data_IF_666040474640
#
_entry.id   IF_666040474640
#
_cell.length_a   1.000
_cell.length_b   1.000
_cell.length_c   1.000
_cell.angle_alpha   90.00
_cell.angle_beta   90.00
_cell.angle_gamma   90.00
#
_symmetry.space_group_name_H-M   'P 1'
#
loop_
_entity.id
_entity.type
_entity.pdbx_description
1 polymer ?
#
# COMPACT_ATOMS: atom_id res chain seq x y z
N UNK A 1 8.02 40.66 18.72
CA UNK A 1 6.56 40.81 17.69
C UNK A 1 7.00 40.68 16.42
N UNK A 2 6.62 39.53 16.01
CA UNK A 2 6.74 39.04 14.43
C UNK A 2 7.56 39.11 13.58
N UNK A 3 8.04 38.66 12.36
CA UNK A 3 7.22 37.48 11.99
C UNK A 3 7.91 36.99 10.50
N UNK A 4 7.54 35.67 10.16
CA UNK A 4 8.23 35.02 8.98
C UNK A 4 8.96 34.45 8.35
N UNK A 5 8.93 33.01 8.78
CA UNK A 5 9.49 32.26 7.39
C UNK A 5 8.46 31.89 7.02
N UNK A 6 8.15 32.53 5.89
CA UNK A 6 6.62 31.58 5.20
C UNK A 6 7.71 31.36 4.19
N UNK A 7 8.13 29.80 4.56
CA UNK A 7 8.92 29.11 3.48
C UNK A 7 7.55 29.04 2.26
N UNK A 8 7.43 29.83 1.30
CA UNK A 8 7.00 29.46 0.27
C UNK A 8 7.53 27.81 -0.55
N UNK A 9 6.20 27.09 -0.26
CA UNK A 9 6.71 25.55 -0.97
C UNK A 9 5.83 25.68 -2.53
N UNK A 10 6.78 25.86 -3.48
CA UNK A 10 6.01 26.38 -4.67
C UNK A 10 5.38 24.99 -5.22
N UNK A 11 3.93 25.27 -5.21
CA UNK A 11 3.09 24.17 -5.96
C UNK A 11 3.57 23.31 -6.67
N UNK A 12 4.51 24.46 -7.82
CA UNK A 12 5.32 23.56 -9.37
C UNK A 12 6.37 22.62 -8.60
N UNK A 13 7.11 22.94 -7.55
CA UNK A 13 7.58 21.64 -7.58
C UNK A 13 7.58 20.72 -6.44
N UNK A 14 6.17 20.39 -6.11
CA UNK A 14 5.40 19.49 -5.33
C UNK A 14 6.22 17.87 -6.03
N UNK A 15 6.32 16.88 -5.40
CA UNK A 15 6.69 15.32 -6.16
C UNK A 15 4.82 15.06 -6.74
N UNK A 16 3.70 16.10 -6.45
CA UNK A 16 2.92 16.04 -6.71
C UNK A 16 2.54 17.19 -8.31
N UNK A 17 3.48 17.74 -8.23
CA UNK A 17 3.36 19.16 -9.07
C UNK A 17 3.01 18.87 -10.64
N UNK A 18 3.01 17.32 -11.49
CA UNK A 18 2.50 16.96 -12.62
C UNK A 18 2.89 15.42 -12.61
N UNK A 19 1.37 14.91 -12.70
CA UNK A 19 0.90 14.06 -12.84
C UNK A 19 1.92 12.70 -13.25
N UNK A 20 3.00 12.22 -12.43
CA UNK A 20 4.12 11.57 -12.47
C UNK A 20 4.26 10.05 -12.02
N UNK A 21 3.01 9.90 -12.03
CA UNK A 21 2.89 7.93 -11.45
C UNK A 21 1.72 7.28 -11.78
N UNK A 22 0.79 7.99 -12.91
CA UNK A 22 0.05 7.16 -13.33
C UNK A 22 0.18 6.87 -15.28
N UNK A 23 0.88 5.41 -15.24
CA UNK A 23 1.56 5.50 -16.51
C UNK A 23 0.22 4.59 -17.75
N UNK A 24 -0.91 4.95 -17.18
CA UNK A 24 -1.93 4.28 -17.99
C UNK A 24 -2.84 5.01 -18.90
N UNK A 25 -3.36 6.13 -18.75
CA UNK A 25 -3.52 7.28 -19.80
C UNK A 25 -3.40 8.53 -20.27
N UNK A 26 -3.21 9.47 -21.35
CA UNK A 26 -2.86 10.65 -21.37
C UNK A 26 -3.81 11.88 -20.70
N UNK A 27 -3.35 12.70 -20.52
CA UNK A 27 -4.65 13.59 -19.43
C UNK A 27 -5.60 14.29 -19.86
N UNK A 28 -5.60 14.39 -21.37
CA UNK A 28 -6.76 14.68 -22.12
C UNK A 28 -7.92 13.62 -21.82
N UNK A 29 -7.69 12.33 -22.56
CA UNK A 29 -8.43 11.04 -22.32
C UNK A 29 -8.65 10.79 -20.69
N UNK A 30 -7.92 11.12 -19.76
CA UNK A 30 -8.41 10.77 -18.35
C UNK A 30 -9.42 12.08 -18.17
N UNK A 31 -9.11 13.33 -18.56
CA UNK A 31 -10.15 14.10 -18.21
C UNK A 31 -11.61 13.69 -19.12
N UNK A 32 -11.45 13.76 -20.28
CA UNK A 32 -12.67 13.18 -20.76
C UNK A 32 -13.42 11.69 -20.22
N UNK A 33 -13.10 11.39 -19.82
CA UNK A 33 -13.64 9.41 -19.23
C UNK A 33 -13.93 10.33 -17.51
N UNK A 34 -13.05 10.83 -16.96
CA UNK A 34 -13.61 11.26 -15.95
C UNK A 34 -14.96 12.25 -15.54
N UNK A 35 -15.31 13.11 -16.77
CA UNK A 35 -16.80 13.56 -16.71
C UNK A 35 -17.85 12.54 -16.55
N UNK A 36 -17.27 10.86 -16.81
CA UNK A 36 -18.63 9.94 -17.29
C UNK A 36 -18.68 8.60 -15.75
N UNK A 37 -17.78 9.11 -14.64
CA UNK A 37 -17.60 8.65 -13.30
C UNK A 37 -18.91 8.99 -12.57
N UNK A 38 -19.32 9.97 -13.00
CA UNK A 38 -20.90 10.70 -11.48
C UNK A 38 -21.80 10.47 -12.58
N UNK A 39 -22.00 9.57 -13.73
CA UNK A 39 -23.07 10.08 -14.32
C UNK A 39 -23.70 8.62 -14.68
N UNK A 40 -23.73 7.93 -13.86
CA UNK A 40 -24.33 6.75 -13.10
C UNK A 40 -25.39 5.95 -14.27
N UNK A 41 -26.85 6.06 -13.56
CA UNK A 41 -27.85 5.10 -14.54
C UNK A 41 -28.57 6.53 -15.50
N UNK A 42 -28.51 7.35 -15.31
CA UNK A 42 -28.77 8.52 -15.52
C UNK A 42 -28.42 9.35 -16.99
N UNK A 43 -28.27 8.78 -17.62
CA UNK A 43 -27.87 8.93 -19.03
C UNK A 43 -28.37 7.67 -19.80
N UNK A 44 -28.40 8.45 -21.65
CA UNK A 44 -28.82 7.71 -22.81
C UNK A 44 -27.97 6.32 -23.14
N UNK A 45 -28.70 5.31 -22.23
CA UNK A 45 -28.37 3.82 -22.44
C UNK A 45 -27.95 3.89 -24.28
N UNK A 46 -26.74 3.94 -24.87
CA UNK A 46 -26.61 4.28 -26.33
C UNK A 46 -25.25 3.04 -26.32
N UNK A 47 -25.04 2.28 -25.54
CA UNK A 47 -24.25 1.34 -26.20
C UNK A 47 -24.35 -0.09 -25.84
N UNK A 48 -23.87 -0.80 -26.18
CA UNK A 48 -24.05 -2.43 -25.92
C UNK A 48 -23.07 -2.72 -25.49
N UNK A 49 -23.33 -3.58 -24.52
CA UNK A 49 -22.64 -4.52 -23.21
C UNK A 49 -21.65 -5.88 -24.43
N UNK A 50 -20.69 -5.50 -24.26
CA UNK A 50 -19.95 -6.74 -24.69
C UNK A 50 -19.95 -8.16 -24.97
N UNK A 51 -20.36 -8.44 -23.40
CA UNK A 51 -20.76 -9.80 -23.34
C UNK A 51 -22.33 -10.35 -23.66
N UNK A 52 -22.88 -9.71 -23.16
CA UNK A 52 -24.61 -9.94 -23.12
C UNK A 52 -25.60 -8.70 -24.09
N UNK A 53 -25.16 -8.21 -24.43
CA UNK A 53 -25.53 -7.32 -25.96
C UNK A 53 -26.61 -6.23 -25.10
N UNK A 54 -26.87 -6.11 -23.56
CA UNK A 54 -27.50 -5.37 -23.07
C UNK A 54 -27.32 -3.35 -23.32
N UNK A 55 -28.58 -2.61 -23.06
CA UNK A 55 -27.73 -1.10 -23.62
C UNK A 55 -26.61 -0.81 -22.01
N UNK A 56 -26.06 0.24 -22.69
CA UNK A 56 -25.59 0.77 -21.15
C UNK A 56 -25.14 1.76 -21.27
N UNK A 57 -24.64 2.80 -20.44
CA UNK A 57 -24.36 4.01 -20.37
C UNK A 57 -22.65 4.28 -20.41
N UNK A 58 -22.29 5.51 -21.25
CA UNK A 58 -21.25 5.98 -20.77
C UNK A 58 -19.74 5.77 -20.13
N UNK A 59 -20.92 5.55 -18.69
CA UNK A 59 -19.58 5.60 -17.20
C UNK A 59 -19.34 3.75 -17.68
N UNK A 60 -20.60 2.73 -17.86
CA UNK A 60 -19.98 1.17 -17.79
C UNK A 60 -19.01 1.22 -19.21
N UNK A 61 -18.90 1.80 -20.17
CA UNK A 61 -18.33 2.01 -21.35
C UNK A 61 -16.69 2.11 -21.29
N UNK A 62 -16.68 3.50 -20.56
CA UNK A 62 -15.65 4.00 -20.28
C UNK A 62 -14.65 3.39 -18.74
N UNK A 63 -15.44 2.81 -17.60
CA UNK A 63 -15.07 2.63 -16.93
C UNK A 63 -15.32 0.69 -16.10
N UNK A 64 -16.06 0.23 -17.17
CA UNK A 64 -16.52 -1.25 -16.93
C UNK A 64 -16.59 -2.23 -18.22
N UNK A 65 -15.47 -2.00 -19.03
CA UNK A 65 -14.54 -3.04 -20.01
C UNK A 65 -15.66 -2.74 -21.16
N UNK A 66 -16.50 -1.69 -21.25
CA UNK A 66 -17.44 -2.01 -22.10
C UNK A 66 -19.28 -2.89 -21.58
N UNK A 67 -18.73 -3.63 -20.44
CA UNK A 67 -19.70 -4.17 -19.79
C UNK A 67 -20.84 -3.58 -18.95
N UNK A 68 -22.07 -4.57 -19.09
CA UNK A 68 -23.01 -3.95 -18.00
C UNK A 68 -22.23 -4.29 -16.80
N UNK A 69 -23.41 -3.69 -15.71
CA UNK A 69 -22.54 -4.11 -14.28
C UNK A 69 -22.15 -5.82 -13.76
N UNK A 70 -23.37 -6.68 -14.12
CA UNK A 70 -23.40 -7.79 -14.16
C UNK A 70 -22.45 -8.32 -14.44
N UNK A 71 -22.35 -8.52 -15.64
CA UNK A 71 -21.06 -8.85 -16.51
C UNK A 71 -19.77 -8.42 -16.42
N UNK A 72 -19.24 -7.32 -15.34
CA UNK A 72 -18.32 -7.13 -15.30
C UNK A 72 -17.69 -7.53 -13.61
N UNK A 73 -18.83 -7.34 -12.88
CA UNK A 73 -18.22 -8.09 -11.51
C UNK A 73 -18.42 -9.68 -11.92
N UNK A 74 -19.33 -10.25 -12.56
CA UNK A 74 -19.17 -11.84 -13.15
C UNK A 74 -17.88 -11.93 -13.86
N UNK A 75 -16.83 -11.14 -14.38
CA UNK A 75 -15.51 -11.01 -14.82
C UNK A 75 -14.52 -10.62 -14.05
N UNK A 76 -14.52 -9.89 -13.27
CA UNK A 76 -13.70 -9.30 -12.38
C UNK A 76 -13.82 -9.42 -10.65
N UNK A 77 -14.78 -9.98 -10.58
CA UNK A 77 -15.22 -9.71 -8.88
C UNK A 77 -15.62 -11.71 -8.56
N UNK A 78 -15.02 -12.23 -9.55
CA UNK A 78 -15.47 -13.58 -9.40
C UNK A 78 -15.23 -14.29 -8.01
N UNK A 79 -14.41 -13.72 -7.47
CA UNK A 79 -13.63 -14.09 -6.20
C UNK A 79 -13.97 -13.25 -4.85
N UNK A 80 -14.79 -13.11 -4.40
CA UNK A 80 -15.19 -12.67 -3.23
C UNK A 80 -15.96 -13.60 -2.50
N UNK A 81 -15.38 -15.16 -2.60
CA UNK A 81 -15.87 -16.28 -1.90
C UNK A 81 -15.95 -15.71 -0.59
N UNK A 82 -17.10 -15.64 0.70
CA UNK A 82 -17.82 -15.33 1.31
C UNK A 82 -16.74 -16.51 2.49
N UNK A 83 -15.51 -16.09 2.74
CA UNK A 83 -15.10 -17.70 3.56
C UNK A 83 -15.56 -17.71 4.87
N UNK A 84 -15.40 -19.02 5.02
CA UNK A 84 -16.46 -19.39 6.35
C UNK A 84 -15.80 -18.89 7.54
N UNK A 85 -16.28 -17.97 8.73
CA UNK A 85 -15.61 -17.85 9.83
C UNK A 85 -15.58 -18.96 10.43
N UNK A 86 -15.25 -19.40 11.38
CA UNK A 86 -14.88 -20.40 12.65
C UNK A 86 -14.49 -19.51 13.65
N UNK A 87 -14.89 -19.93 14.75
CA UNK A 87 -14.59 -19.57 16.37
C UNK A 87 -13.56 -20.09 16.85
N UNK A 88 -12.72 -19.56 17.24
CA UNK A 88 -11.51 -20.21 17.88
C UNK A 88 -11.02 -19.83 18.96
N UNK A 89 -10.55 -20.40 20.06
CA UNK A 89 -9.93 -19.68 20.96
C UNK A 89 -8.50 -19.00 21.14
N UNK A 90 -8.66 -17.54 21.31
CA UNK A 90 -7.34 -17.24 21.41
C UNK A 90 -6.15 -17.82 22.61
N UNK A 91 -5.15 -18.26 22.19
CA UNK A 91 -4.18 -18.96 22.94
C UNK A 91 -3.92 -18.40 24.57
N UNK A 92 -3.83 -17.25 24.52
CA UNK A 92 -3.50 -16.18 25.81
C UNK A 92 -4.65 -16.10 26.48
N UNK A 93 -5.84 -16.05 26.19
CA UNK A 93 -6.74 -15.32 27.21
C UNK A 93 -8.22 -16.59 26.98
N UNK A 94 -8.10 -17.24 25.90
CA UNK A 94 -9.43 -17.80 25.98
C UNK A 94 -10.28 -17.49 25.68
N UNK A 95 -10.80 -16.01 24.80
CA UNK A 95 -11.55 -15.43 24.85
C UNK A 95 -12.05 -16.13 22.72
N UNK A 96 -13.22 -16.21 22.63
CA UNK A 96 -13.39 -16.46 20.91
C UNK A 96 -13.45 -15.65 20.02
N UNK A 97 -12.51 -16.09 19.13
CA UNK A 97 -12.18 -14.86 17.86
C UNK A 97 -12.62 -15.34 16.62
N UNK A 98 -12.74 -14.75 15.80
CA UNK A 98 -13.20 -14.80 14.44
C UNK A 98 -11.90 -15.16 13.70
N UNK A 99 -12.00 -16.35 12.88
CA UNK A 99 -10.89 -17.06 12.03
C UNK A 99 -11.12 -17.69 10.78
N UNK A 100 -10.59 -17.32 9.38
CA UNK A 100 -11.09 -17.37 8.30
C UNK A 100 -10.54 -19.61 8.60
N UNK A 101 -11.74 -20.04 7.53
CA UNK A 101 -11.42 -22.06 7.14
C UNK A 101 -9.70 -22.00 6.92
N UNK A 102 -9.51 -21.08 5.84
CA UNK A 102 -8.35 -20.97 5.79
C UNK A 102 -7.06 -20.94 6.10
N UNK A 103 -7.71 -20.96 7.57
CA UNK A 103 -6.23 -20.47 9.01
C UNK A 103 -6.60 -21.20 9.88
N UNK A 104 -7.33 -22.33 9.82
CA UNK A 104 -7.63 -23.20 10.80
C UNK A 104 -6.16 -24.14 11.49
N UNK A 105 -5.99 -24.43 10.36
CA UNK A 105 -4.11 -24.99 10.60
C UNK A 105 -3.16 -24.18 11.55
N UNK A 106 -3.58 -23.19 11.94
CA UNK A 106 -2.13 -22.20 12.62
C UNK A 106 -1.89 -22.76 14.15
N UNK A 107 -0.71 -22.79 14.31
CA UNK A 107 -0.69 -23.35 15.72
C UNK A 107 -1.42 -22.04 17.20
N UNK A 108 -0.98 -21.26 16.58
CA UNK A 108 -1.33 -20.07 17.80
C UNK A 108 -2.30 -18.99 16.97
N UNK A 109 -3.52 -18.87 17.70
CA UNK A 109 -4.51 -18.10 17.83
C UNK A 109 -3.79 -16.70 18.98
N UNK A 110 -4.45 -15.56 18.14
CA UNK A 110 -4.39 -14.23 19.01
C UNK A 110 -4.91 -13.28 19.19
N UNK A 111 -6.12 -12.84 19.64
CA UNK A 111 -6.96 -11.93 19.93
C UNK A 111 -6.18 -10.46 19.88
N UNK A 112 -6.92 -9.59 19.08
CA UNK A 112 -6.01 -8.46 19.25
C UNK A 112 -5.44 -8.05 20.57
N UNK A 113 -6.44 -7.89 21.37
CA UNK A 113 -6.49 -7.22 22.69
C UNK A 113 -5.16 -8.01 23.26
N UNK A 114 -4.55 -9.13 23.19
CA UNK A 114 -3.83 -9.76 23.22
C UNK A 114 -2.25 -9.51 22.75
N UNK A 115 -2.33 -8.91 21.98
CA UNK A 115 -0.99 -7.93 20.93
C UNK A 115 -1.08 -6.85 21.41
N UNK A 116 -2.17 -6.20 21.61
CA UNK A 116 -2.00 -4.75 22.26
C UNK A 116 -1.40 -4.91 23.71
N UNK A 117 -1.54 -5.94 24.34
CA UNK A 117 -0.79 -6.33 25.72
C UNK A 117 0.36 -6.37 25.44
N UNK A 118 0.96 -6.62 24.48
CA UNK A 118 2.72 -7.21 24.14
C UNK A 118 2.44 -8.86 24.81
N UNK A 119 1.56 -9.90 24.62
CA UNK A 119 1.78 -11.21 24.61
C UNK A 119 2.16 -12.21 24.12
N UNK A 120 1.94 -11.17 22.87
CA UNK A 120 2.52 -12.16 21.41
C UNK A 120 4.48 -11.72 21.08
N UNK A 121 4.96 -10.68 21.63
CA UNK A 121 6.05 -10.30 22.09
C UNK A 121 7.45 -11.44 22.76
N UNK A 122 6.53 -12.46 23.65
CA UNK A 122 6.76 -13.65 23.90
C UNK A 122 7.39 -14.75 22.65
N UNK A 123 6.64 -14.85 21.64
CA UNK A 123 6.65 -15.34 20.56
C UNK A 123 8.14 -15.51 20.01
N UNK A 124 8.35 -16.42 19.75
CA UNK A 124 9.85 -16.54 19.04
C UNK A 124 9.51 -16.48 17.07
N UNK A 125 9.97 -16.45 16.22
CA UNK A 125 10.10 -16.03 15.03
C UNK A 125 9.24 -16.84 13.90
N UNK A 126 9.53 -18.34 14.40
CA UNK A 126 8.52 -19.06 13.61
C UNK A 126 7.23 -19.34 14.27
N UNK A 127 7.06 -19.04 15.57
CA UNK A 127 5.49 -19.18 16.25
C UNK A 127 5.09 -17.69 15.64
N UNK A 128 5.29 -16.80 15.20
CA UNK A 128 5.30 -15.76 14.89
C UNK A 128 4.85 -15.97 13.33
N UNK A 129 5.29 -16.90 12.52
CA UNK A 129 4.87 -16.92 11.10
C UNK A 129 3.41 -18.01 10.99
N UNK A 130 3.75 -18.59 11.91
CA UNK A 130 2.47 -19.81 12.65
C UNK A 130 1.48 -19.75 12.82
N UNK A 131 1.28 -18.01 13.59
CA UNK A 131 0.21 -17.78 14.16
C UNK A 131 -0.68 -16.97 13.04
N UNK A 132 -2.34 -16.77 14.15
CA UNK A 132 -3.45 -16.01 13.25
C UNK A 132 -3.97 -14.73 14.54
N UNK A 133 -3.95 -14.11 13.65
CA UNK A 133 -4.79 -12.70 14.53
C UNK A 133 -5.76 -12.43 14.11
N UNK A 134 -6.71 -12.14 14.78
CA UNK A 134 -7.38 -11.42 14.42
C UNK A 134 -7.29 -10.15 14.95
N UNK A 135 -7.46 -9.51 14.08
CA UNK A 135 -7.74 -8.18 13.12
C UNK A 135 -9.04 -7.75 12.77
N UNK A 136 -9.55 -6.53 13.64
CA UNK A 136 -10.93 -5.92 13.34
C UNK A 136 -10.78 -5.35 12.22
N UNK A 137 -11.83 -4.85 11.25
CA UNK A 137 -11.89 -4.07 9.76
C UNK A 137 -11.40 -2.60 10.45
N UNK A 138 -11.97 -2.46 11.79
CA UNK A 138 -11.92 -0.98 12.30
C UNK A 138 -10.08 -0.64 12.62
N UNK A 139 -9.43 -2.15 12.94
CA UNK A 139 -8.34 -1.87 13.67
C UNK A 139 -7.32 -1.78 12.27
N UNK A 140 -7.54 -2.62 11.56
CA UNK A 140 -7.00 -2.47 10.15
C UNK A 140 -7.00 -1.31 9.32
N UNK A 141 -7.83 -0.92 9.68
CA UNK A 141 -8.41 1.16 8.64
C UNK A 141 -7.47 1.58 9.74
N UNK A 142 -7.33 1.56 10.81
CA UNK A 142 -6.67 2.53 11.84
C UNK A 142 -4.83 2.71 11.56
N UNK A 143 -4.58 0.92 11.26
CA UNK A 143 -3.38 0.94 11.32
C UNK A 143 -2.72 1.58 9.79
N UNK A 144 -4.02 0.90 8.92
CA UNK A 144 -3.81 1.80 7.64
C UNK A 144 -3.27 2.99 7.44
N UNK A 145 -4.48 3.91 8.27
CA UNK A 145 -4.42 5.76 8.30
C UNK A 145 -3.46 5.75 8.60
N UNK A 146 -2.77 5.30 10.05
CA UNK A 146 -1.27 5.95 10.69
C UNK A 146 -0.02 5.82 9.91
N UNK A 147 -0.19 4.09 8.52
CA UNK A 147 1.00 4.29 7.97
C UNK A 147 0.77 5.08 6.71
N UNK A 148 -0.40 5.30 5.94
CA UNK A 148 -0.79 6.32 5.57
C UNK A 148 -0.13 7.58 5.46
N UNK A 149 -0.28 7.84 6.45
CA UNK A 149 -0.23 9.44 6.77
C UNK A 149 1.19 9.83 6.93
N UNK A 150 2.07 8.79 7.48
CA UNK A 150 3.47 8.66 7.68
C UNK A 150 3.84 8.58 6.54
N UNK A 151 3.84 7.40 5.05
CA UNK A 151 4.04 7.72 3.73
C UNK A 151 4.10 8.95 3.24
N UNK A 152 2.67 9.42 3.40
CA UNK A 152 2.37 10.76 2.74
C UNK A 152 3.54 11.88 3.63
N UNK A 153 3.85 11.76 4.41
CA UNK A 153 4.87 12.88 5.18
C UNK A 153 6.05 12.55 4.46
N UNK A 154 6.72 11.33 4.44
CA UNK A 154 8.06 11.09 4.47
C UNK A 154 8.63 11.32 2.60
N UNK A 155 7.86 11.46 1.41
CA UNK A 155 8.17 11.25 0.02
C UNK A 155 8.46 13.17 0.14
N UNK A 156 7.84 14.13 0.59
CA UNK A 156 8.23 15.28 0.60
C UNK A 156 9.45 15.50 1.38
N UNK A 157 9.63 14.88 2.27
CA UNK A 157 11.01 15.22 3.53
C UNK A 157 12.02 14.47 2.50
N UNK A 158 11.85 13.30 2.20
CA UNK A 158 12.82 12.13 1.07
C UNK A 158 13.46 13.48 0.43
N UNK A 159 12.41 14.09 -0.71
CA UNK A 159 12.35 14.95 -1.59
C UNK A 159 12.88 15.95 -1.57
N UNK A 160 12.98 16.70 -0.11
CA UNK A 160 13.84 17.72 0.27
C UNK A 160 15.07 17.55 0.58
N UNK A 161 15.72 16.41 1.18
CA UNK A 161 16.50 16.26 1.48
C UNK A 161 17.35 15.38 0.53
N UNK A 162 16.92 14.85 -0.44
CA UNK A 162 17.84 14.38 -1.52
C UNK A 162 17.54 14.94 -3.13
N UNK A 163 16.92 15.90 -2.89
CA UNK A 163 16.36 16.75 -4.32
C UNK A 163 17.41 16.82 -5.45
N UNK A 164 18.65 16.93 -4.80
CA UNK A 164 19.56 17.35 -6.43
C UNK A 164 19.94 16.15 -7.23
N UNK A 165 19.98 14.62 -6.02
CA UNK A 165 20.01 13.20 -6.68
C UNK A 165 19.15 12.84 -7.38
N UNK A 166 17.83 12.79 -6.81
CA UNK A 166 16.93 12.75 -6.94
C UNK A 166 16.40 13.13 -8.50
N UNK A 167 16.33 14.69 -8.91
CA UNK A 167 16.38 15.19 -10.24
C UNK A 167 17.11 14.79 -11.07
N UNK A 168 18.03 13.94 -11.11
CA UNK A 168 19.06 13.48 -11.96
C UNK A 168 18.55 11.59 -12.48
N UNK A 169 17.81 11.40 -11.21
CA UNK A 169 17.17 9.31 -11.80
C UNK A 169 16.40 9.81 -13.10
N UNK A 170 15.96 8.52 -13.63
CA UNK A 170 15.17 8.33 -14.22
C UNK A 170 13.73 8.02 -13.75
N UNK A 171 12.61 8.25 -14.41
CA UNK A 171 11.24 7.98 -13.86
C UNK A 171 11.11 6.64 -12.92
N UNK A 172 11.83 5.53 -13.54
CA UNK A 172 11.67 4.52 -12.68
C UNK A 172 13.02 4.30 -12.18
N UNK A 173 13.50 4.39 -12.01
CA UNK A 173 14.48 4.62 -10.54
C UNK A 173 13.29 5.53 -9.55
N UNK A 174 13.06 5.89 -9.70
CA UNK A 174 12.36 7.17 -8.67
C UNK A 174 11.55 6.77 -8.07
N UNK A 175 10.96 5.87 -8.97
CA UNK A 175 9.37 5.03 -8.56
C UNK A 175 10.24 3.89 -8.00
N UNK A 176 11.28 3.46 -8.12
CA UNK A 176 11.74 2.44 -7.32
C UNK A 176 12.13 2.86 -5.91
N UNK A 177 13.05 3.78 -5.78
CA UNK A 177 13.28 4.51 -4.92
C UNK A 177 12.52 4.91 -3.40
N UNK A 178 11.15 5.41 -4.39
CA UNK A 178 9.94 5.90 -3.61
C UNK A 178 9.46 4.96 -2.48
N UNK A 179 8.98 3.30 -3.84
CA UNK A 179 8.40 2.30 -3.09
C UNK A 179 9.15 1.76 -2.25
N UNK A 180 10.75 1.63 -2.60
CA UNK A 180 11.54 0.97 -1.23
C UNK A 180 11.64 1.94 -0.11
N UNK A 181 11.82 3.27 -0.16
CA UNK A 181 11.72 4.23 1.09
C UNK A 181 10.21 4.38 1.99
N UNK A 182 9.05 3.67 1.03
CA UNK A 182 7.93 3.72 1.32
C UNK A 182 7.91 2.00 2.33
N UNK A 183 7.88 0.83 1.83
CA UNK A 183 8.17 -0.16 2.14
C UNK A 183 8.86 -0.34 3.58
N UNK A 184 10.27 0.55 3.33
CA UNK A 184 11.22 0.20 4.60
C UNK A 184 10.29 0.93 5.40
N UNK A 185 9.64 1.67 5.51
CA UNK A 185 8.71 2.97 6.74
C UNK A 185 7.70 2.08 7.35
N UNK A 186 7.43 1.13 6.40
CA UNK A 186 6.26 0.49 6.43
C UNK A 186 6.82 -0.70 7.72
N UNK A 187 7.88 -1.37 7.67
CA UNK A 187 8.44 -2.66 7.71
C UNK A 187 8.91 -1.96 9.12
N UNK A 188 9.92 -0.69 9.31
CA UNK A 188 9.59 0.60 10.29
C UNK A 188 8.82 0.65 11.59
N UNK A 189 7.77 0.87 10.92
CA UNK A 189 6.56 1.36 11.74
C UNK A 189 6.18 -0.53 12.08
N UNK A 190 6.08 -1.04 11.77
CA UNK A 190 5.54 -2.35 12.21
C UNK A 190 6.29 -3.19 13.16
N UNK A 191 8.18 -3.03 12.57
CA UNK A 191 9.06 -3.22 14.08
C UNK A 191 9.43 -2.29 15.31
N UNK A 192 8.44 -1.06 14.98
CA UNK A 192 8.87 -0.35 15.83
C UNK A 192 7.21 -0.69 17.22
N UNK A 193 5.89 -0.82 16.31
CA UNK A 193 4.95 -1.30 16.93
C UNK A 193 5.12 -2.74 17.59
N UNK A 194 6.03 -3.58 17.03
CA UNK A 194 6.63 -5.36 17.67
C UNK A 194 7.98 -5.00 18.63
N UNK A 195 8.20 -3.63 18.62
CA UNK A 195 9.20 -3.07 19.73
C UNK A 195 8.60 -2.16 20.81
N UNK A 196 7.33 -1.44 20.97
CA UNK A 196 6.98 -0.60 21.57
C UNK A 196 6.81 -1.15 23.07
N UNK A 197 7.64 -2.34 23.49
CA UNK A 197 7.38 -2.54 24.83
C UNK A 197 8.65 -1.73 25.77
N UNK A 198 9.48 -1.19 24.58
CA UNK A 198 10.57 0.17 25.50
C UNK A 198 10.44 1.16 24.58
N UNK A 199 10.16 2.39 24.59
CA UNK A 199 10.36 3.21 24.28
C UNK A 199 11.74 4.25 24.65
N UNK A 200 12.86 4.49 23.67
CA UNK A 200 13.24 5.76 23.42
C UNK A 200 13.57 6.26 21.99
N UNK A 201 13.49 7.51 21.92
CA UNK A 201 13.31 8.48 20.79
C UNK A 201 15.06 8.67 20.64
N UNK A 202 15.67 7.82 19.72
CA UNK A 202 16.85 8.38 19.26
C UNK A 202 17.44 7.30 18.21
N UNK A 203 17.55 7.76 17.60
CA UNK A 203 18.54 7.26 16.06
C UNK A 203 17.74 6.93 14.69
N UNK A 204 17.11 7.67 13.96
CA UNK A 204 17.28 7.94 12.44
C UNK A 204 18.75 7.28 12.41
N UNK A 205 18.97 6.15 11.66
CA UNK A 205 20.55 5.87 11.39
C UNK A 205 20.53 6.10 10.07
N UNK A 206 21.37 6.99 9.63
CA UNK A 206 22.36 7.25 8.35
C UNK A 206 22.78 6.16 7.65
N UNK A 207 22.21 5.36 6.60
CA UNK A 207 22.86 4.70 5.80
C UNK A 207 23.63 5.00 4.24
N UNK A 208 24.88 5.13 3.84
CA UNK A 208 25.62 5.72 2.84
C UNK A 208 25.65 4.40 1.98
N UNK A 209 25.05 4.92 0.64
CA UNK A 209 25.22 3.53 -0.43
C UNK A 209 26.28 3.29 -1.31
N UNK A 210 26.92 2.62 -0.60
CA UNK A 210 27.83 1.48 -0.69
C UNK A 210 27.78 1.38 -2.42
N UNK A 211 27.98 1.78 -3.30
CA UNK A 211 27.99 1.00 -4.95
C UNK A 211 29.45 0.68 -4.94
N UNK A 212 29.59 -0.85 -4.87
CA UNK A 212 31.18 -1.49 -5.23
C UNK A 212 30.79 -1.66 -6.42
N UNK A 213 31.48 -1.23 -7.20
CA UNK A 213 32.58 -1.04 -8.79
C UNK A 213 33.09 -2.89 -8.63
N UNK A 214 32.28 -3.69 -9.02
CA UNK A 214 32.49 -5.30 -9.86
C UNK A 214 33.81 -4.87 -11.30
N UNK A 215 35.12 -4.30 -10.73
CA UNK A 215 35.91 -4.58 -11.39
C UNK A 215 36.45 -6.27 -11.34
N UNK A 216 35.74 -7.13 -12.42
CA UNK A 216 35.96 -8.48 -12.32
C UNK A 216 37.30 -8.29 -13.45
N UNK A 217 38.86 -8.75 -12.87
CA UNK A 217 39.82 -8.72 -13.92
C UNK A 217 39.71 -9.96 -15.02
N UNK A 218 39.80 -10.07 -15.94
CA UNK A 218 40.34 -11.42 -16.86
C UNK A 218 41.39 -11.88 -16.66
N UNK A 219 41.16 -13.06 -15.70
CA UNK A 219 42.83 -13.70 -16.32
C UNK A 219 42.87 -14.17 -17.11
N UNK A 220 43.94 -14.33 -18.27
CA UNK A 220 44.15 -15.03 -19.24
C UNK A 220 45.55 -14.81 -19.41
N UNK A 221 46.93 -15.44 -19.21
CA UNK A 221 47.68 -16.33 -19.66
C UNK A 221 48.27 -17.42 -19.01
N UNK A 222 48.01 -18.50 -19.75
CA UNK A 222 48.77 -19.79 -19.56
C UNK A 222 49.84 -20.38 -21.00
N UNK A 223 50.72 -20.14 -20.69
CA UNK A 223 51.99 -21.00 -21.97
C UNK A 223 52.85 -19.98 -22.86
#
# INVERSE_FOLDING_TARGET
>A
MKQGNNDDFDEKDSIWAKGCFSETMDPKTIKEKKKTIHMEHNEDMNYDCKECGEKISAHNRDWHDHMCDKCFNSKYHTDIYEEEMIKIKCTFCNKEIDCPESSKNSKIFICIDCVKLGKADKLSDEEILDSYIEISDDDLDSMFDMVMDKVEQMFPDLWKRHKDEMRDLSKKELAEQMFMAGAQSVFTIMRKLKNQSVFSDDEFGDYESENKNSELGEEGYEK
#
